data_IF_547157610619
#
_entry.id   IF_547157610619
#
_cell.length_a   1.000
_cell.length_b   1.000
_cell.length_c   1.000
_cell.angle_alpha   90.00
_cell.angle_beta   90.00
_cell.angle_gamma   90.00
#
_symmetry.space_group_name_H-M   'P 1'
#
loop_
_entity.id
_entity.type
_entity.pdbx_description
1 polymer ?
#
# COMPACT_ATOMS: atom_id res chain seq x y z
N UNK A 1 0.92 14.93 40.02
CA UNK A 1 1.96 13.91 39.48
C UNK A 1 1.92 14.42 37.64
N UNK A 2 2.54 14.71 36.92
CA UNK A 2 2.86 15.04 35.76
C UNK A 2 3.61 13.07 34.74
N UNK A 3 3.26 12.70 34.08
CA UNK A 3 3.59 11.76 33.30
C UNK A 3 4.27 12.55 32.09
N UNK A 4 5.31 12.09 32.14
CA UNK A 4 6.52 12.66 30.84
C UNK A 4 5.27 12.37 29.88
N UNK A 5 5.80 13.11 28.12
CA UNK A 5 5.06 12.29 27.36
C UNK A 5 5.65 11.48 27.09
N UNK A 6 6.83 11.09 27.17
CA UNK A 6 7.39 9.75 26.11
C UNK A 6 6.97 8.43 27.12
N UNK A 7 6.72 8.60 28.48
CA UNK A 7 5.91 7.20 28.90
C UNK A 7 4.53 7.38 28.57
N UNK A 8 3.34 7.97 28.04
CA UNK A 8 2.74 7.80 27.66
C UNK A 8 2.52 7.14 25.90
N UNK A 9 3.43 7.34 25.34
CA UNK A 9 3.73 6.89 23.79
C UNK A 9 4.41 5.25 24.16
N UNK A 10 4.75 4.71 24.89
CA UNK A 10 5.54 3.46 25.25
C UNK A 10 4.11 2.28 25.82
N UNK A 11 3.46 2.87 26.82
CA UNK A 11 2.03 2.24 27.29
C UNK A 11 0.90 2.13 26.39
N UNK A 12 0.66 3.13 25.44
CA UNK A 12 0.10 3.23 24.30
C UNK A 12 0.43 2.03 23.33
N UNK A 13 1.98 1.76 23.35
CA UNK A 13 2.17 0.82 22.24
C UNK A 13 2.02 -0.64 22.49
N UNK A 14 1.90 -0.82 24.08
CA UNK A 14 1.58 -2.16 24.59
C UNK A 14 0.42 -2.61 24.93
N UNK A 15 -0.55 -1.26 24.74
CA UNK A 15 -1.83 -2.04 24.75
C UNK A 15 -2.69 -1.77 23.40
N UNK A 16 -1.92 -1.43 22.38
CA UNK A 16 -2.20 -1.59 21.50
C UNK A 16 -2.43 -3.47 20.33
N UNK A 17 -1.33 -3.57 20.90
CA UNK A 17 -1.14 -5.42 20.83
C UNK A 17 -1.82 -6.19 21.23
N UNK A 18 -2.93 -6.09 21.73
CA UNK A 18 -3.03 -7.09 23.40
C UNK A 18 -4.82 -7.45 22.69
N UNK A 19 -5.28 -6.24 21.45
CA UNK A 19 -6.77 -7.04 21.26
C UNK A 19 -8.00 -6.47 22.25
N UNK A 20 -7.62 -5.79 23.69
CA UNK A 20 -8.94 -5.31 24.56
C UNK A 20 -8.61 -4.09 24.98
N UNK A 21 -9.11 -3.48 24.65
CA UNK A 21 -8.92 -1.84 25.17
C UNK A 21 -10.22 -2.29 25.96
N UNK A 22 -9.41 -2.21 27.58
CA UNK A 22 -10.16 -2.60 28.66
C UNK A 22 -11.34 -1.59 29.51
N UNK A 23 -10.29 -0.12 29.15
CA UNK A 23 -10.66 1.05 29.38
C UNK A 23 -11.28 1.77 28.08
N UNK A 24 -12.40 2.04 28.18
CA UNK A 24 -13.28 3.02 27.17
C UNK A 24 -12.42 4.47 27.01
N UNK A 25 -11.96 4.81 28.62
CA UNK A 25 -12.06 6.21 28.84
C UNK A 25 -10.23 6.99 27.52
N UNK A 26 -9.33 5.70 28.01
CA UNK A 26 -8.11 5.63 27.84
C UNK A 26 -7.69 5.63 26.14
N UNK A 27 -9.13 4.79 26.12
CA UNK A 27 -8.99 4.62 24.17
C UNK A 27 -9.16 5.70 23.30
N UNK A 28 -10.04 6.22 24.33
CA UNK A 28 -10.74 7.61 23.10
C UNK A 28 -10.17 9.11 23.64
N UNK A 29 -9.31 8.98 24.87
CA UNK A 29 -7.84 9.88 25.00
C UNK A 29 -7.03 10.01 23.90
N UNK A 30 -6.56 8.79 24.08
CA UNK A 30 -5.52 8.16 22.83
C UNK A 30 -5.88 8.61 21.46
N UNK A 31 -7.06 8.15 21.14
CA UNK A 31 -7.60 8.44 19.65
C UNK A 31 -8.05 9.67 19.52
N UNK A 32 -8.03 10.66 20.36
CA UNK A 32 -8.36 12.34 19.84
C UNK A 32 -6.85 12.53 20.09
N UNK A 33 -5.40 12.25 21.03
CA UNK A 33 -4.54 12.78 20.63
C UNK A 33 -4.23 12.36 19.09
N UNK A 34 -3.90 11.31 18.64
CA UNK A 34 -4.01 10.98 17.46
C UNK A 34 -4.54 11.56 16.30
N UNK A 35 -6.22 11.90 16.37
CA UNK A 35 -6.59 12.62 15.53
C UNK A 35 -6.06 14.16 15.14
N UNK A 36 -5.66 14.37 16.47
CA UNK A 36 -4.76 16.08 16.30
C UNK A 36 -3.69 15.91 15.82
N UNK A 37 -2.72 15.12 15.49
CA UNK A 37 -1.42 14.83 15.17
C UNK A 37 -1.10 14.34 13.61
N UNK A 38 -2.37 13.54 13.03
CA UNK A 38 -2.93 13.06 11.92
C UNK A 38 -2.73 14.20 10.82
N UNK A 39 -3.29 15.44 11.06
CA UNK A 39 -3.47 16.51 9.66
C UNK A 39 -1.77 16.78 9.25
N UNK A 40 -0.96 17.34 10.60
CA UNK A 40 0.65 17.56 10.04
C UNK A 40 1.20 16.67 9.68
N UNK A 41 0.75 15.33 10.07
CA UNK A 41 1.64 14.00 9.24
C UNK A 41 1.02 14.10 7.76
N UNK A 42 0.47 13.80 7.34
CA UNK A 42 -0.13 14.06 5.93
C UNK A 42 0.27 15.11 5.60
N UNK A 43 0.40 16.09 5.75
CA UNK A 43 0.68 16.88 4.97
C UNK A 43 2.10 16.79 4.81
N UNK A 44 3.06 16.78 5.73
CA UNK A 44 4.56 16.69 5.63
C UNK A 44 4.81 15.76 5.12
N UNK A 45 4.29 14.12 4.53
CA UNK A 45 4.81 13.45 3.94
C UNK A 45 3.75 13.47 2.32
N UNK A 46 3.14 14.25 2.30
CA UNK A 46 2.70 14.84 0.93
C UNK A 46 3.70 15.76 0.31
N UNK A 47 4.69 16.50 1.18
CA UNK A 47 5.40 18.07 1.07
C UNK A 47 6.41 16.98 1.02
N UNK A 48 7.10 16.17 1.45
CA UNK A 48 8.21 15.40 0.95
C UNK A 48 7.87 14.72 0.04
N UNK A 49 6.84 14.20 -0.37
CA UNK A 49 6.96 13.58 -1.90
C UNK A 49 6.84 14.23 -2.57
N UNK A 50 6.04 15.43 -2.34
CA UNK A 50 6.08 16.49 -4.18
C UNK A 50 7.87 16.67 -3.88
N UNK A 51 8.20 17.22 -3.05
CA UNK A 51 9.72 17.51 -2.83
C UNK A 51 10.87 16.61 -3.79
N UNK A 52 10.72 15.49 -3.57
CA UNK A 52 11.50 14.38 -3.93
C UNK A 52 10.95 14.34 -5.56
N UNK A 53 10.05 14.39 -5.86
CA UNK A 53 9.34 14.53 -7.34
C UNK A 53 10.08 15.50 -8.11
N UNK A 54 10.12 16.75 -7.79
CA UNK A 54 10.53 18.06 -8.04
C UNK A 54 12.05 18.04 -8.40
N UNK A 55 12.80 17.38 -7.33
CA UNK A 55 14.16 16.80 -7.77
C UNK A 55 14.43 16.10 -8.64
N UNK A 56 13.68 14.78 -8.84
CA UNK A 56 13.77 13.58 -10.16
C UNK A 56 13.50 14.53 -11.41
N UNK A 57 12.14 15.03 -11.43
CA UNK A 57 11.40 15.43 -12.90
C UNK A 57 12.41 15.96 -13.84
N UNK A 58 13.54 16.44 -13.79
CA UNK A 58 14.34 17.20 -14.78
C UNK A 58 14.74 15.47 -15.83
N UNK A 59 15.35 14.12 -15.07
CA UNK A 59 15.55 13.57 -15.29
C UNK A 59 14.20 13.06 -16.03
N UNK A 60 13.05 12.78 -15.36
CA UNK A 60 11.88 12.26 -15.70
C UNK A 60 11.69 12.96 -17.08
N UNK A 61 11.64 13.88 -17.32
CA UNK A 61 11.51 15.05 -18.29
C UNK A 61 12.36 14.30 -19.80
N UNK A 62 13.66 14.02 -19.59
CA UNK A 62 14.80 13.36 -20.35
C UNK A 62 14.47 11.83 -20.73
N UNK A 63 14.28 11.03 -19.63
CA UNK A 63 13.73 9.73 -19.87
C UNK A 63 12.59 9.15 -20.88
N UNK A 64 11.39 9.98 -20.00
CA UNK A 64 10.31 9.66 -20.31
C UNK A 64 9.61 10.34 -21.15
N UNK A 65 9.55 11.35 -21.15
CA UNK A 65 8.69 12.70 -22.17
C UNK A 65 9.69 12.88 -23.44
N UNK A 66 10.69 12.65 -23.52
CA UNK A 66 11.29 13.03 -24.73
C UNK A 66 11.06 11.57 -25.63
N UNK A 67 11.04 10.47 -25.09
CA UNK A 67 10.86 9.28 -25.84
C UNK A 67 9.54 8.52 -26.82
N UNK A 68 9.61 8.22 -27.25
CA UNK A 68 7.86 8.11 -28.21
C UNK A 68 7.39 7.38 -27.70
N UNK A 69 6.20 7.84 -27.37
CA UNK A 69 4.87 7.11 -26.61
C UNK A 69 4.84 5.80 -26.61
N UNK A 70 5.26 5.16 -25.52
CA UNK A 70 4.91 3.80 -25.61
C UNK A 70 3.51 3.37 -24.56
N UNK A 71 3.13 2.59 -24.61
CA UNK A 71 1.98 2.22 -23.56
C UNK A 71 2.50 1.92 -22.66
N UNK A 72 3.32 1.36 -22.25
CA UNK A 72 4.13 0.71 -21.18
C UNK A 72 4.48 2.69 -20.49
N UNK A 73 5.37 3.57 -20.93
CA UNK A 73 5.78 5.13 -20.63
C UNK A 73 4.28 5.28 -19.84
N UNK A 74 2.84 5.17 -20.74
CA UNK A 74 1.97 5.80 -20.65
C UNK A 74 1.14 5.04 -19.00
N UNK A 75 1.50 3.74 -18.97
CA UNK A 75 1.20 3.03 -17.49
C UNK A 75 1.78 3.58 -16.30
N UNK A 76 3.22 3.63 -16.59
CA UNK A 76 4.24 4.08 -15.78
C UNK A 76 3.95 5.61 -15.14
N UNK A 77 3.21 6.33 -16.20
CA UNK A 77 2.86 7.71 -15.81
C UNK A 77 1.63 7.70 -15.22
N UNK A 78 0.47 7.48 -16.07
CA UNK A 78 -0.48 6.99 -15.10
C UNK A 78 -0.39 6.52 -13.36
N UNK A 79 0.63 5.40 -13.38
CA UNK A 79 1.05 4.84 -11.83
C UNK A 79 1.55 5.98 -11.27
N UNK A 80 2.47 6.48 -11.78
CA UNK A 80 3.03 7.50 -10.85
C UNK A 80 2.21 8.79 -10.59
N UNK A 81 1.31 9.63 -11.26
CA UNK A 81 0.76 10.97 -11.22
C UNK A 81 -0.35 10.08 -9.85
N UNK A 82 -0.82 9.38 -10.50
CA UNK A 82 -1.86 8.84 -9.96
C UNK A 82 -1.86 8.50 -8.47
N UNK A 83 -0.56 8.30 -8.02
CA UNK A 83 -0.14 8.14 -6.47
C UNK A 83 0.09 9.11 -5.88
N UNK A 84 0.13 10.35 -6.83
CA UNK A 84 0.58 11.73 -6.08
C UNK A 84 -1.00 12.57 -5.68
N UNK A 85 -1.69 12.14 -6.82
CA UNK A 85 -2.88 12.89 -7.12
C UNK A 85 -4.05 12.08 -5.53
N UNK A 86 -3.76 10.51 -5.37
CA UNK A 86 -4.31 10.04 -4.52
C UNK A 86 -3.81 10.59 -3.26
N UNK A 87 -2.33 10.55 -2.72
CA UNK A 87 -1.82 11.12 -1.62
C UNK A 87 -2.69 12.19 -1.18
N UNK A 88 -2.52 13.10 -2.25
CA UNK A 88 -3.25 15.02 -2.56
C UNK A 88 -4.43 14.76 -1.86
N UNK A 89 -5.22 13.78 -2.59
CA UNK A 89 -6.74 13.97 -2.45
C UNK A 89 -7.06 13.10 -0.78
N UNK A 90 -6.12 11.98 -0.01
CA UNK A 90 -6.53 11.87 0.80
C UNK A 90 -6.13 12.73 2.14
N UNK A 91 -4.81 13.32 1.74
CA UNK A 91 -4.50 14.49 2.45
C UNK A 91 -5.66 15.68 2.52
N UNK A 92 -5.97 16.20 1.83
CA UNK A 92 -7.83 16.88 1.11
C UNK A 92 -8.13 16.56 2.37
N UNK A 93 -9.32 15.26 1.74
CA UNK A 93 -10.08 14.85 2.89
C UNK A 93 -10.03 14.25 4.58
N UNK A 94 -8.64 14.22 4.31
CA UNK A 94 -8.35 14.10 6.11
C UNK A 94 -8.30 15.54 7.10
N UNK A 95 -7.95 16.54 5.71
CA UNK A 95 -7.13 17.58 6.61
C UNK A 95 -8.58 18.98 6.44
N UNK A 96 -9.99 18.56 5.59
CA UNK A 96 -10.71 19.89 5.57
C UNK A 96 -11.75 19.82 6.79
N UNK A 97 -11.70 20.30 7.83
CA UNK A 97 -12.45 20.83 8.66
C UNK A 97 -13.91 20.46 8.28
N UNK A 98 -15.03 19.78 8.84
CA UNK A 98 -16.21 19.30 8.44
C UNK A 98 -17.15 20.65 8.26
N UNK A 99 -17.02 22.02 8.81
CA UNK A 99 -17.41 23.18 8.50
C UNK A 99 -18.03 23.74 7.23
N UNK A 100 -17.89 23.17 6.12
CA UNK A 100 -18.40 22.77 4.97
C UNK A 100 -19.37 21.92 4.77
N UNK A 101 -19.90 21.11 5.77
CA UNK A 101 -20.89 20.18 5.66
C UNK A 101 -20.81 18.85 4.20
N UNK A 102 -19.32 18.98 3.78
CA UNK A 102 -19.12 18.06 2.63
C UNK A 102 -18.86 16.60 3.29
N UNK A 103 -18.19 16.45 3.89
CA UNK A 103 -18.26 15.20 4.62
C UNK A 103 -19.30 14.40 5.62
N UNK A 104 -20.08 14.79 5.69
CA UNK A 104 -21.12 14.62 6.90
C UNK A 104 -22.12 13.85 6.36
N UNK A 105 -22.00 13.85 4.88
CA UNK A 105 -23.39 13.34 3.64
C UNK A 105 -22.67 11.67 3.64
N UNK A 106 -23.16 10.25 4.28
CA UNK A 106 -22.84 9.47 4.16
C UNK A 106 -22.45 8.65 2.87
N UNK A 107 -23.24 9.23 1.79
CA UNK A 107 -22.95 9.12 0.33
C UNK A 107 -21.34 9.20 -0.04
N UNK A 108 -20.90 10.55 0.57
CA UNK A 108 -19.30 10.89 0.25
C UNK A 108 -18.19 9.87 0.77
N UNK A 109 -18.76 9.53 2.26
CA UNK A 109 -17.73 8.85 3.01
C UNK A 109 -17.56 7.60 2.03
N UNK A 110 -18.66 6.95 1.79
CA UNK A 110 -18.84 5.41 0.89
C UNK A 110 -18.00 5.68 -0.08
N UNK A 111 -18.42 6.56 -1.12
CA UNK A 111 -17.60 7.12 -2.34
C UNK A 111 -15.95 6.94 -1.90
N UNK A 112 -15.63 8.20 -0.96
CA UNK A 112 -14.19 8.08 -0.32
C UNK A 112 -13.16 6.72 -0.15
N UNK A 113 -14.20 5.81 0.35
CA UNK A 113 -13.56 4.64 0.63
C UNK A 113 -13.67 3.77 0.02
N UNK A 114 -14.81 3.56 -1.21
CA UNK A 114 -14.61 2.61 -2.65
C UNK A 114 -13.78 3.59 -3.27
N UNK A 115 -13.27 4.48 -3.13
CA UNK A 115 -12.08 5.37 -4.17
C UNK A 115 -10.86 4.71 -3.58
N UNK A 116 -10.22 5.34 -2.15
CA UNK A 116 -8.66 3.98 -2.17
C UNK A 116 -9.36 2.71 -2.28
N UNK A 117 -10.12 2.34 -2.15
CA UNK A 117 -10.13 0.81 -2.40
C UNK A 117 -9.45 0.46 -3.65
N UNK A 118 -10.64 1.01 -4.56
CA UNK A 118 -10.39 0.60 -6.16
C UNK A 118 -8.93 1.33 -6.41
N UNK A 119 -8.55 2.63 -6.45
CA UNK A 119 -7.38 3.24 -6.44
C UNK A 119 -5.88 1.95 -5.67
N UNK A 120 -5.81 1.48 -4.48
CA UNK A 120 -5.35 0.74 -3.79
C UNK A 120 -5.06 -0.39 -4.55
N UNK A 121 -6.19 -1.05 -5.63
CA UNK A 121 -6.14 -2.21 -6.20
C UNK A 121 -5.53 -2.17 -7.59
N UNK A 122 -5.54 -0.65 -8.15
CA UNK A 122 -4.81 -0.66 -9.22
C UNK A 122 -3.87 -0.39 -9.35
N UNK A 123 -3.17 0.36 -8.20
CA UNK A 123 -2.16 0.41 -8.04
C UNK A 123 -0.95 -0.41 -7.52
N UNK A 124 -1.77 -2.20 -6.76
CA UNK A 124 -1.24 -2.62 -6.33
C UNK A 124 -0.82 -3.32 -7.75
N UNK A 125 -1.87 -3.43 -8.91
CA UNK A 125 -1.73 -4.33 -10.21
C UNK A 125 -0.69 -3.74 -10.93
N UNK A 126 -0.22 -2.68 -11.14
CA UNK A 126 0.58 -2.16 -11.97
C UNK A 126 2.39 -2.25 -10.93
N UNK A 127 2.34 -2.42 -9.68
CA UNK A 127 3.68 -3.04 -9.22
C UNK A 127 3.52 -4.61 -9.46
N UNK A 128 2.57 -4.56 -9.49
CA UNK A 128 3.01 -6.73 -9.63
C UNK A 128 3.27 -6.82 -10.96
N UNK A 129 2.86 -6.14 -12.35
CA UNK A 129 2.89 -6.29 -13.58
C UNK A 129 4.63 -5.48 -13.33
N UNK A 130 4.96 -4.43 -13.11
CA UNK A 130 6.05 -3.82 -13.28
C UNK A 130 7.20 -4.53 -12.65
N UNK A 131 7.09 -5.63 -11.68
CA UNK A 131 7.81 -7.08 -11.16
C UNK A 131 7.87 -8.26 -12.29
N UNK A 132 6.73 -8.62 -13.44
CA UNK A 132 6.44 -9.30 -13.84
C UNK A 132 7.77 -9.11 -15.41
N UNK A 133 7.30 -7.60 -15.49
CA UNK A 133 7.93 -7.07 -16.55
C UNK A 133 9.95 -7.11 -16.44
N UNK A 134 10.26 -6.57 -15.15
CA UNK A 134 11.91 -6.94 -14.56
C UNK A 134 12.13 -8.57 -14.52
N UNK A 135 11.22 -9.53 -14.23
CA UNK A 135 11.58 -10.84 -13.89
C UNK A 135 11.80 -11.30 -15.60
N UNK A 136 10.72 -10.76 -16.75
CA UNK A 136 10.60 -11.12 -18.30
C UNK A 136 11.74 -10.82 -18.48
N UNK A 137 12.74 -9.47 -18.34
CA UNK A 137 14.12 -9.39 -18.74
C UNK A 137 14.91 -9.97 -18.46
N UNK A 138 14.66 -10.51 -17.41
CA UNK A 138 15.75 -11.32 -17.03
C UNK A 138 16.19 -12.54 -17.22
N UNK A 139 15.11 -13.08 -17.97
CA UNK A 139 14.70 -14.52 -18.23
C UNK A 139 14.76 -14.77 -19.74
N UNK A 140 15.00 -13.77 -20.60
CA UNK A 140 16.20 -14.03 -21.81
C UNK A 140 14.39 -14.76 -22.89
N UNK A 141 13.36 -14.21 -22.99
CA UNK A 141 12.38 -14.53 -24.12
C UNK A 141 11.76 -15.78 -23.74
N UNK A 142 12.02 -17.07 -23.12
CA UNK A 142 11.54 -18.14 -22.80
C UNK A 142 9.90 -18.11 -22.52
N UNK A 143 9.78 -18.60 -23.32
CA UNK A 143 7.90 -18.66 -23.96
C UNK A 143 7.46 -19.27 -22.49
N UNK A 144 7.80 -20.28 -22.54
CA UNK A 144 7.23 -21.39 -20.83
C UNK A 144 7.34 -20.84 -19.43
N UNK A 145 8.01 -19.75 -19.55
CA UNK A 145 8.48 -18.89 -18.26
C UNK A 145 7.38 -17.46 -18.22
N UNK A 146 7.32 -17.11 -19.29
CA UNK A 146 6.05 -16.16 -19.57
C UNK A 146 4.66 -16.53 -19.00
N UNK A 147 4.48 -17.59 -19.76
CA UNK A 147 3.55 -18.03 -19.71
C UNK A 147 2.60 -18.51 -18.45
N UNK A 148 3.84 -19.05 -17.57
CA UNK A 148 4.07 -19.60 -15.82
C UNK A 148 3.58 -17.89 -15.07
N UNK A 149 4.27 -17.29 -15.63
CA UNK A 149 4.54 -15.44 -15.02
C UNK A 149 3.08 -15.46 -15.11
N UNK A 150 2.59 -14.98 -16.33
CA UNK A 150 1.03 -14.67 -16.91
C UNK A 150 0.27 -15.82 -15.95
N UNK A 151 0.17 -16.47 -16.08
CA UNK A 151 -0.88 -17.85 -15.38
C UNK A 151 -0.79 -17.13 -13.84
N UNK A 152 0.21 -17.27 -13.06
CA UNK A 152 0.06 -17.46 -11.89
C UNK A 152 -0.05 -15.71 -11.47
N UNK A 153 0.45 -14.86 -12.16
CA UNK A 153 -0.41 -13.52 -12.18
C UNK A 153 -2.08 -13.45 -11.81
N UNK A 154 -2.56 -14.11 -13.36
CA UNK A 154 -4.10 -13.92 -13.13
C UNK A 154 -4.80 -14.79 -11.94
N UNK A 155 -4.10 -15.64 -11.92
CA UNK A 155 -5.05 -16.80 -10.51
C UNK A 155 -4.43 -16.21 -8.97
N UNK A 156 -3.77 -15.19 -8.98
CA UNK A 156 -3.03 -14.93 -7.67
C UNK A 156 -3.52 -13.42 -7.64
N UNK A 157 -3.36 -12.53 -8.62
CA UNK A 157 -4.29 -11.11 -8.66
C UNK A 157 -6.00 -11.94 -8.89
N UNK A 158 -6.79 -12.25 -9.27
CA UNK A 158 -7.95 -13.09 -9.05
C UNK A 158 -8.35 -13.03 -8.21
N UNK A 159 -7.82 -13.73 -7.26
CA UNK A 159 -8.04 -14.16 -6.09
C UNK A 159 -7.85 -12.80 -5.16
N UNK A 160 -6.93 -12.03 -5.35
CA UNK A 160 -7.02 -10.79 -4.46
C UNK A 160 -8.17 -9.81 -5.11
N UNK A 161 -8.62 -9.57 -5.88
CA UNK A 161 -9.37 -9.07 -6.39
C UNK A 161 -10.81 -9.14 -6.06
N UNK A 162 -11.35 -10.62 -5.47
CA UNK A 162 -12.45 -10.99 -5.58
C UNK A 162 -12.57 -10.78 -4.15
N UNK A 163 -11.83 -10.96 -3.31
CA UNK A 163 -11.29 -10.90 -1.54
C UNK A 163 -11.93 -9.63 -1.76
N UNK A 164 -11.01 -8.62 -2.25
CA UNK A 164 -10.91 -7.37 -1.90
C UNK A 164 -12.42 -6.61 -2.51
N UNK A 165 -12.92 -7.00 -3.58
CA UNK A 165 -14.02 -6.29 -4.05
C UNK A 165 -15.14 -7.17 -2.89
N UNK A 166 -15.02 -8.30 -2.45
CA UNK A 166 -16.18 -9.06 -1.41
C UNK A 166 -15.99 -7.84 -0.06
N UNK A 167 -14.79 -7.23 -0.11
CA UNK A 167 -14.31 -6.40 1.46
C UNK A 167 -14.75 -4.90 1.13
N UNK A 168 -14.53 -4.38 0.11
CA UNK A 168 -15.28 -3.23 -0.55
C UNK A 168 -16.52 -3.08 -0.31
N UNK A 169 -17.26 -4.13 -0.59
CA UNK A 169 -18.91 -3.69 -0.63
C UNK A 169 -19.33 -3.93 0.87
N UNK A 170 -18.82 -4.92 1.71
CA UNK A 170 -19.02 -5.56 3.22
C UNK A 170 -19.16 -3.65 3.73
N UNK A 171 -17.82 -3.23 3.55
CA UNK A 171 -16.91 -1.80 4.60
C UNK A 171 -17.77 -1.19 4.01
N UNK A 172 -18.00 -0.63 2.55
CA UNK A 172 -18.71 0.80 2.15
C UNK A 172 -20.46 0.53 2.85
N UNK A 173 -20.93 -0.69 3.05
CA UNK A 173 -22.04 -0.52 4.03
C UNK A 173 -21.87 -0.31 5.12
N UNK A 174 -20.83 -0.37 5.80
CA UNK A 174 -20.77 -0.01 7.24
C UNK A 174 -20.04 1.28 7.85
N UNK A 175 -19.45 2.05 6.65
CA UNK A 175 -18.48 2.74 6.86
C UNK A 175 -19.54 4.21 7.18
N UNK A 176 -18.89 4.51 8.98
CA UNK A 176 -19.65 5.31 9.91
C UNK A 176 -18.94 7.18 9.92
N UNK A 177 -19.20 7.99 10.03
CA UNK A 177 -19.25 8.93 10.03
C UNK A 177 -19.12 9.33 11.61
N UNK A 178 -17.83 9.93 12.27
CA UNK A 178 -17.84 9.90 13.56
C UNK A 178 -17.47 11.20 13.94
N UNK A 179 -18.76 11.85 14.49
CA UNK A 179 -19.01 13.34 14.98
C UNK A 179 -17.76 14.00 15.46
N UNK A 180 -16.82 13.43 16.50
CA UNK A 180 -16.33 13.25 17.66
C UNK A 180 -14.56 13.57 16.48
N UNK A 181 -14.22 12.87 15.97
CA UNK A 181 -13.00 12.71 15.22
C UNK A 181 -12.85 13.37 13.34
N UNK A 182 -14.51 13.84 13.48
CA UNK A 182 -14.78 14.47 11.99
C UNK A 182 -13.90 13.80 10.82
N UNK A 183 -13.92 13.01 11.03
CA UNK A 183 -13.62 11.94 10.11
C UNK A 183 -14.72 10.39 9.27
N UNK A 184 -14.49 10.17 8.33
CA UNK A 184 -14.54 8.62 8.39
C UNK A 184 -13.61 7.39 8.16
N UNK A 185 -14.58 6.61 9.28
CA UNK A 185 -14.29 5.12 9.65
C UNK A 185 -15.00 4.22 9.45
N UNK A 186 -14.54 3.21 9.65
CA UNK A 186 -14.67 1.49 9.73
C UNK A 186 -14.94 0.90 11.30
N UNK A 187 -16.23 0.61 11.71
CA UNK A 187 -16.75 -0.01 13.18
C UNK A 187 -15.54 -1.11 13.54
N UNK A 188 -15.38 -1.77 12.33
CA UNK A 188 -14.97 -3.10 12.33
C UNK A 188 -13.76 -3.50 11.53
N UNK A 189 -13.09 -4.37 11.73
CA UNK A 189 -11.43 -4.74 10.76
C UNK A 189 -13.22 -5.83 9.84
N UNK A 190 -12.76 -5.72 8.53
CA UNK A 190 -13.10 -6.47 7.43
C UNK A 190 -12.57 -7.71 7.55
N UNK A 191 -13.23 -8.39 7.68
CA UNK A 191 -12.39 -10.23 7.85
C UNK A 191 -11.69 -10.72 6.55
N UNK A 192 -12.25 -10.38 5.35
CA UNK A 192 -12.01 -11.00 4.01
C UNK A 192 -10.48 -9.94 3.14
N UNK A 193 -10.17 -8.91 4.21
CA UNK A 193 -8.85 -8.36 3.53
C UNK A 193 -7.90 -9.12 3.99
N UNK A 194 -7.47 -9.93 4.75
CA UNK A 194 -6.57 -10.74 5.04
C UNK A 194 -6.66 -11.73 3.70
N UNK A 195 -7.55 -12.24 3.22
CA UNK A 195 -7.54 -12.79 1.63
C UNK A 195 -7.07 -12.22 0.89
N UNK A 196 -7.33 -10.68 0.68
CA UNK A 196 -6.85 -10.06 -0.40
C UNK A 196 -5.21 -9.64 -0.47
N UNK A 197 -4.62 -9.60 1.19
CA UNK A 197 -3.63 -9.55 1.32
C UNK A 197 -2.96 -11.10 0.84
N UNK A 198 -3.21 -12.15 1.45
CA UNK A 198 -2.87 -13.60 1.25
C UNK A 198 -2.41 -14.22 -0.28
N UNK A 199 -3.49 -13.26 -1.46
CA UNK A 199 -3.22 -13.96 -2.71
C UNK A 199 -2.32 -12.73 -3.15
N UNK A 200 -1.71 -11.29 -2.49
CA UNK A 200 -0.44 -10.70 -2.89
C UNK A 200 0.29 -11.51 -2.57
N UNK A 201 0.82 -11.78 -1.69
CA UNK A 201 1.83 -12.87 -0.79
C UNK A 201 2.04 -14.11 -1.26
N UNK A 202 0.79 -14.85 -1.55
CA UNK A 202 0.85 -15.67 -2.49
C UNK A 202 1.92 -15.80 -3.62
N UNK A 203 1.72 -14.50 -4.50
CA UNK A 203 2.27 -14.35 -5.58
C UNK A 203 3.93 -14.12 -5.49
N UNK A 204 4.14 -13.30 -4.08
CA UNK A 204 5.66 -13.16 -3.91
C UNK A 204 6.19 -14.78 -4.44
N UNK A 205 5.60 -15.52 -3.30
CA UNK A 205 6.14 -16.60 -2.95
C UNK A 205 6.30 -17.82 -4.31
N UNK A 206 5.36 -17.57 -5.18
CA UNK A 206 5.28 -18.11 -5.97
C UNK A 206 6.48 -17.53 -7.16
N UNK A 207 6.61 -16.55 -7.07
CA UNK A 207 7.95 -15.70 -8.46
C UNK A 207 9.12 -16.44 -7.37
N UNK A 208 8.91 -16.35 -6.29
CA UNK A 208 10.65 -16.43 -5.69
C UNK A 208 10.99 -18.28 -6.20
N UNK A 209 9.82 -18.75 -5.93
CA UNK A 209 9.81 -20.30 -5.74
C UNK A 209 10.04 -20.26 -7.48
N UNK A 210 9.54 -19.71 -8.91
CA UNK A 210 9.94 -20.26 -9.53
C UNK A 210 11.46 -19.54 -10.33
N UNK A 211 11.92 -18.32 -9.36
CA UNK A 211 13.25 -18.28 -9.31
C UNK A 211 14.06 -18.84 -8.93
N UNK A 212 13.77 -19.77 -8.08
CA UNK A 212 14.79 -21.07 -7.32
C UNK A 212 14.59 -22.09 -8.04
N UNK A 213 13.27 -22.49 -8.98
CA UNK A 213 13.73 -23.65 -9.81
C UNK A 213 14.55 -23.47 -10.75
N UNK A 214 14.39 -22.22 -11.16
CA UNK A 214 15.01 -21.45 -12.49
C UNK A 214 16.59 -21.84 -12.45
N UNK A 215 16.88 -21.56 -11.13
CA UNK A 215 18.02 -21.38 -10.74
C UNK A 215 19.33 -22.59 -10.49
N UNK A 216 18.32 -23.80 -10.35
CA UNK A 216 18.76 -25.01 -9.99
C UNK A 216 18.54 -25.48 -11.29
N UNK A 217 17.47 -25.02 -12.48
CA UNK A 217 17.65 -25.78 -13.76
C UNK A 217 19.01 -25.12 -14.65
N UNK A 218 19.79 -24.31 -14.40
CA UNK A 218 20.60 -23.43 -15.22
C UNK A 218 22.16 -23.83 -14.97
N UNK A 219 22.52 -25.21 -15.78
CA UNK A 219 23.88 -25.17 -15.63
C UNK A 219 25.32 -24.66 -15.69
N UNK A 220 25.51 -24.80 -14.17
CA UNK A 220 26.54 -23.93 -13.54
C UNK A 220 27.88 -23.61 -13.76
N UNK A 221 28.05 -22.97 -15.30
CA UNK A 221 29.24 -22.91 -15.80
C UNK A 221 29.27 -20.73 -16.33
N UNK A 222 29.84 -20.17 -15.15
CA UNK A 222 30.60 -18.99 -14.77
C UNK A 222 29.87 -18.03 -14.94
N UNK A 223 28.46 -17.83 -14.20
CA UNK A 223 27.69 -16.83 -14.19
C UNK A 223 27.77 -16.38 -12.74
N UNK A 224 28.55 -16.92 -11.43
CA UNK A 224 28.40 -16.63 -10.03
C UNK A 224 28.26 -15.00 -9.91
N UNK A 225 29.01 -14.71 -10.68
CA UNK A 225 28.86 -12.77 -9.99
C UNK A 225 27.37 -11.96 -10.53
N UNK A 226 26.65 -12.58 -11.49
CA UNK A 226 25.58 -12.38 -11.88
C UNK A 226 24.48 -12.88 -10.99
N UNK A 227 24.48 -13.75 -10.91
CA UNK A 227 23.62 -14.43 -8.81
C UNK A 227 23.65 -14.16 -7.94
N UNK A 228 25.39 -13.41 -7.82
CA UNK A 228 25.69 -12.62 -6.55
C UNK A 228 24.95 -11.37 -6.38
N UNK A 229 24.82 -10.77 -7.84
CA UNK A 229 24.37 -9.01 -7.86
C UNK A 229 23.05 -9.16 -8.24
N UNK A 230 22.41 -10.32 -8.48
CA UNK A 230 20.42 -10.69 -8.51
C UNK A 230 20.33 -11.20 -7.37
N UNK A 231 20.94 -11.84 -6.15
CA UNK A 231 20.66 -11.96 -4.77
C UNK A 231 20.84 -11.14 -4.12
N UNK A 232 21.52 -10.24 -4.27
CA UNK A 232 21.92 -8.92 -3.50
C UNK A 232 20.76 -7.94 -4.01
N UNK A 233 20.69 -7.53 -5.25
CA UNK A 233 19.15 -6.94 -5.35
C UNK A 233 17.86 -7.59 -5.01
N UNK A 234 17.74 -8.73 -5.50
CA UNK A 234 16.39 -9.21 -5.16
C UNK A 234 16.56 -9.78 -4.01
N UNK A 235 17.44 -10.20 -3.23
CA UNK A 235 17.08 -10.10 -1.82
C UNK A 235 17.23 -8.90 -0.66
N UNK A 236 17.75 -7.92 -1.05
CA UNK A 236 17.58 -6.37 -0.71
C UNK A 236 16.40 -5.98 -1.11
N UNK A 237 15.85 -6.64 -2.61
CA UNK A 237 14.14 -5.75 -2.49
C UNK A 237 13.17 -6.87 -1.41
N UNK A 238 13.34 -8.16 -1.75
CA UNK A 238 12.60 -9.00 -1.11
C UNK A 238 12.69 -8.62 1.07
N UNK A 239 13.77 -8.52 1.05
CA UNK A 239 14.25 -8.23 2.60
C UNK A 239 13.23 -6.28 2.77
N UNK A 240 13.49 -5.65 1.64
CA UNK A 240 13.06 -4.57 1.91
C UNK A 240 11.45 -4.15 1.55
N UNK A 241 11.19 -5.61 1.05
CA UNK A 241 9.54 -5.56 0.44
C UNK A 241 9.26 -6.69 1.69
N UNK A 242 9.48 -7.89 2.38
CA UNK A 242 9.06 -8.30 3.56
C UNK A 242 8.90 -6.91 4.75
N UNK A 243 9.98 -6.12 5.10
CA UNK A 243 10.23 -5.59 5.91
C UNK A 243 9.31 -4.02 6.18
N UNK A 244 9.22 -3.94 4.38
CA UNK A 244 8.19 -2.97 3.94
C UNK A 244 7.14 -3.43 4.23
N UNK A 245 6.86 -3.99 3.23
CA UNK A 245 5.18 -4.98 4.10
C UNK A 245 5.21 -5.31 5.23
N UNK A 246 5.87 -5.56 6.32
CA UNK A 246 5.75 -5.22 7.31
C UNK A 246 5.92 -3.66 8.18
N UNK A 247 6.44 -2.73 7.41
CA UNK A 247 6.02 -1.44 8.16
C UNK A 247 5.81 -0.30 7.24
N UNK A 248 5.56 -0.74 5.63
CA UNK A 248 4.47 -0.02 4.78
C UNK A 248 3.12 -0.84 4.86
N UNK A 249 3.29 -1.91 4.72
CA UNK A 249 2.21 -2.84 5.61
C UNK A 249 1.79 -2.16 6.92
N UNK A 250 2.74 -2.21 7.95
CA UNK A 250 1.84 -1.46 8.80
C UNK A 250 2.17 -0.31 8.80
N UNK A 251 2.26 0.92 7.48
CA UNK A 251 1.75 2.08 7.19
C UNK A 251 0.21 1.79 6.88
N UNK A 252 -0.03 1.21 6.02
CA UNK A 252 -1.19 1.09 5.04
C UNK A 252 -1.65 0.29 6.18
N UNK A 253 -1.74 -0.82 6.94
CA UNK A 253 -2.55 -0.73 8.05
C UNK A 253 -2.47 -0.06 9.09
N UNK A 254 -1.49 0.98 9.58
CA UNK A 254 -1.54 2.26 10.11
C UNK A 254 -2.46 2.91 9.79
N UNK A 255 -2.27 3.39 8.43
CA UNK A 255 -3.26 4.07 7.72
C UNK A 255 -4.80 3.93 7.42
N UNK A 256 -5.04 2.68 7.49
CA UNK A 256 -6.14 1.80 7.75
C UNK A 256 -6.36 1.97 9.00
N UNK A 257 -5.83 1.66 10.14
CA UNK A 257 -5.77 1.61 11.77
C UNK A 257 -6.33 3.04 11.63
N UNK A 258 -5.73 4.39 11.41
CA UNK A 258 -6.01 5.20 11.70
C UNK A 258 -7.19 5.70 10.98
N UNK A 259 -7.81 5.26 10.14
CA UNK A 259 -8.68 5.34 9.44
C UNK A 259 -10.05 4.34 10.29
N UNK A 260 -9.61 3.21 10.47
CA UNK A 260 -10.91 2.34 11.21
C UNK A 260 -10.83 2.88 12.72
N UNK A 261 -10.30 4.01 12.81
CA UNK A 261 -9.90 4.18 14.53
C UNK A 261 -10.07 2.85 15.69
N UNK A 262 -9.16 2.07 15.53
CA UNK A 262 -8.89 1.01 16.22
C UNK A 262 -7.36 0.48 16.24
#
# INVERSE_FOLDING_TARGET
MSLSTTDIHSLVATQYLSGECANAIICDRALRAWFTVIPPLSAVAVTITLYDRLLVFRREIELIWRQPWSTLSILVLVDMYGRQASMLYIAYSASTPVRSGALTRWSRCQAFNRFIATYGLLSTASVQFALILRIYTLWDNRRVITVALIGGFILFYGITLAFAVISTVQTSAKAHYYNTYRACGLPAKPTYLIGAYAGILGYYVYILFLLVLNSLNRPRRRDLEIIKNLYRDGVWTLVVCVHGVNESGLLIQILIQVFTGL
#
